data_IF_496930972490
#
_entry.id   IF_496930972490
#
_cell.length_a   1.000
_cell.length_b   1.000
_cell.length_c   1.000
_cell.angle_alpha   90.00
_cell.angle_beta   90.00
_cell.angle_gamma   90.00
#
_symmetry.space_group_name_H-M   'P 1'
#
loop_
_entity.id
_entity.type
_entity.pdbx_description
1 polymer ?
#
# COMPACT_ATOMS: atom_id res chain seq x y z
N UNK A 1 -8.31 -2.32 2.43
CA UNK A 1 -8.49 -3.35 1.69
C UNK A 1 -9.86 -2.14 0.45
N UNK A 2 -10.39 -1.46 0.63
CA UNK A 2 -10.92 -0.38 0.08
C UNK A 2 -10.24 0.16 -0.70
N UNK A 3 -9.15 0.67 -0.43
CA UNK A 3 -8.38 1.04 -1.69
C UNK A 3 -7.73 0.56 -2.64
N UNK A 4 -7.15 -0.61 -2.20
CA UNK A 4 -6.59 -1.18 -2.88
C UNK A 4 -7.40 -2.19 -4.13
N UNK A 5 -8.59 -1.87 -3.69
CA UNK A 5 -10.08 -2.72 -4.37
C UNK A 5 -10.44 -1.69 -5.81
N UNK A 6 -10.46 0.23 -5.12
CA UNK A 6 -10.50 0.99 -6.10
C UNK A 6 -9.09 1.01 -7.09
N UNK A 7 -8.29 0.70 -6.88
CA UNK A 7 -6.88 0.65 -7.62
C UNK A 7 -6.47 -0.77 -8.43
N UNK A 8 -7.31 -2.01 -8.61
CA UNK A 8 -7.43 -2.86 -8.95
C UNK A 8 -6.55 -3.84 -8.72
N UNK A 9 -5.32 -3.45 -7.23
CA UNK A 9 -4.49 -4.42 -6.81
C UNK A 9 -4.87 -6.02 -6.79
N UNK A 10 -4.55 -6.83 -7.74
CA UNK A 10 -4.36 -8.09 -7.75
C UNK A 10 -4.10 -8.88 -5.98
N UNK A 11 -4.28 -9.65 -5.91
CA UNK A 11 -4.71 -10.49 -4.24
C UNK A 11 -3.13 -9.85 -3.51
N UNK A 12 -2.08 -10.81 -4.44
CA UNK A 12 -0.25 -10.72 -3.97
C UNK A 12 -0.29 -9.51 -3.53
N UNK A 13 -0.78 -8.19 -4.09
CA UNK A 13 0.02 -6.78 -4.02
C UNK A 13 -1.37 -6.13 -2.68
N UNK A 14 -2.47 -6.71 -2.65
CA UNK A 14 -2.90 -6.51 -1.63
C UNK A 14 -2.29 -6.67 -0.20
N UNK A 15 -2.39 -8.30 -0.42
CA UNK A 15 -0.94 -8.76 0.87
C UNK A 15 -0.24 -8.19 1.33
N UNK A 16 0.63 -8.36 0.36
CA UNK A 16 1.75 -7.22 0.39
C UNK A 16 1.91 -5.61 1.29
N UNK A 17 0.66 -4.96 0.29
CA UNK A 17 0.82 -3.80 0.76
C UNK A 17 -0.09 -4.18 2.40
N UNK A 18 -0.87 -4.87 2.83
CA UNK A 18 -1.26 -4.87 3.94
C UNK A 18 -0.31 -5.12 5.07
N UNK A 19 0.73 -5.76 4.51
CA UNK A 19 1.69 -6.20 5.29
C UNK A 19 2.89 -5.28 5.67
N UNK A 20 3.02 -4.64 4.90
CA UNK A 20 3.75 -3.84 5.10
C UNK A 20 3.24 -2.47 5.95
N UNK A 21 1.84 -2.07 5.61
CA UNK A 21 1.27 -1.46 6.74
C UNK A 21 1.21 -1.92 7.90
N UNK A 22 1.20 -3.71 8.18
CA UNK A 22 1.04 -3.78 9.32
C UNK A 22 2.89 -3.85 9.97
N UNK A 23 3.84 -4.36 9.28
CA UNK A 23 5.31 -3.98 9.49
C UNK A 23 5.47 -2.80 10.23
N UNK A 24 4.91 -1.80 9.87
CA UNK A 24 5.29 -0.14 9.72
C UNK A 24 5.15 0.20 11.33
N UNK A 25 3.96 -0.57 11.54
CA UNK A 25 3.16 -0.03 13.51
C UNK A 25 4.22 -0.49 14.48
N UNK A 26 5.29 -1.28 14.14
CA UNK A 26 6.71 -1.61 14.76
C UNK A 26 8.15 -0.13 14.93
N UNK A 27 7.26 0.38 13.57
CA UNK A 27 8.65 1.47 13.11
C UNK A 27 8.09 2.64 13.84
N UNK A 28 8.87 4.12 14.36
CA UNK A 28 8.36 5.13 15.30
C UNK A 28 8.34 6.32 13.96
N UNK A 29 7.21 5.45 13.10
CA UNK A 29 7.01 6.69 12.06
C UNK A 29 5.53 7.38 12.31
N UNK A 30 6.28 8.56 12.61
CA UNK A 30 5.41 9.57 12.65
C UNK A 30 4.10 10.45 11.58
N UNK A 31 3.56 9.66 11.36
CA UNK A 31 2.57 9.71 10.04
C UNK A 31 1.65 9.25 10.50
N UNK A 32 0.04 9.95 9.57
CA UNK A 32 -0.92 9.22 9.83
C UNK A 32 -1.24 7.76 9.18
N UNK A 33 -1.90 6.65 9.99
CA UNK A 33 -1.90 5.66 9.28
C UNK A 33 -2.28 5.94 7.84
N UNK A 34 -3.43 6.52 7.65
CA UNK A 34 -4.02 7.13 6.24
C UNK A 34 -2.65 7.01 5.17
N UNK A 35 -1.80 7.89 5.95
CA UNK A 35 -0.51 8.57 4.46
C UNK A 35 0.60 7.08 4.39
N UNK A 36 0.79 6.83 5.48
CA UNK A 36 1.49 5.33 5.66
C UNK A 36 0.94 4.08 4.81
N UNK A 37 -0.47 3.93 4.97
CA UNK A 37 -1.06 3.19 4.03
C UNK A 37 -1.20 3.55 2.31
N UNK A 38 -1.45 5.06 2.42
CA UNK A 38 -1.05 5.66 0.67
C UNK A 38 0.61 5.10 0.38
N UNK A 39 1.36 5.28 1.36
CA UNK A 39 2.59 5.30 0.87
C UNK A 39 2.75 3.83 0.59
N UNK A 40 2.32 2.80 1.18
CA UNK A 40 2.67 1.49 0.96
C UNK A 40 1.45 1.17 -0.26
N UNK A 41 1.20 1.33 -0.33
CA UNK A 41 0.09 1.19 -1.91
C UNK A 41 1.14 1.17 -2.81
N UNK A 42 1.56 3.00 -2.66
CA UNK A 42 1.98 3.25 -3.85
C UNK A 42 3.39 2.40 -4.32
N UNK A 43 4.17 2.36 -3.73
CA UNK A 43 5.24 1.35 -3.24
C UNK A 43 4.65 0.03 -4.13
N UNK A 44 4.15 -0.35 -3.65
CA UNK A 44 3.67 -1.64 -3.79
C UNK A 44 2.89 -1.99 -5.48
N UNK A 45 2.32 -1.07 -5.51
CA UNK A 45 1.63 -1.14 -7.18
C UNK A 45 3.46 -0.52 -7.89
N UNK A 46 3.97 0.15 -7.77
CA UNK A 46 5.03 0.30 -8.61
C UNK A 46 6.06 -0.98 -9.19
N UNK A 47 6.07 -1.64 -7.91
CA UNK A 47 6.99 -2.59 -7.73
C UNK A 47 6.11 -3.64 -9.07
N UNK A 48 4.90 -3.95 -8.53
CA UNK A 48 4.25 -5.38 -8.86
C UNK A 48 4.15 -5.11 -10.74
N UNK A 49 4.60 -4.20 -11.41
CA UNK A 49 4.36 -3.25 -12.20
C UNK A 49 2.71 -3.58 -13.03
N UNK A 50 1.59 -3.44 -11.73
CA UNK A 50 0.53 -2.64 -11.81
C UNK A 50 0.97 -0.93 -11.98
N UNK A 51 1.37 -0.70 -13.00
CA UNK A 51 2.15 0.82 -13.02
C UNK A 51 0.58 1.75 -13.58
N UNK A 52 -0.02 2.33 -12.47
CA UNK A 52 -1.11 3.12 -12.46
C UNK A 52 -0.54 4.09 -11.51
N UNK A 53 0.42 4.98 -12.15
CA UNK A 53 0.37 6.33 -11.72
C UNK A 53 -0.64 6.65 -11.35
N UNK A 54 -0.93 6.64 -9.33
CA UNK A 54 -1.72 7.42 -8.90
C UNK A 54 -1.89 9.02 -9.91
N UNK A 55 -2.96 9.33 -10.51
CA UNK A 55 -2.84 10.99 -10.99
C UNK A 55 -3.82 11.49 -10.21
#
# INVERSE_FOLDING_TARGET
RRFCSHLNMNNQAVKAATEAVKRSEELDIRRSPISIAAAAIYIISQLSDDKKLLR
#
